data_IF_563788706349
#
_entry.id   IF_563788706349
#
_cell.length_a   1.000
_cell.length_b   1.000
_cell.length_c   1.000
_cell.angle_alpha   90.00
_cell.angle_beta   90.00
_cell.angle_gamma   90.00
#
_symmetry.space_group_name_H-M   'P 1'
#
loop_
_entity.id
_entity.type
_entity.pdbx_description
1 polymer ?
#
# COMPACT_ATOMS: atom_id res chain seq x y z
N UNK A 1 -10.93 -7.05 32.19
CA UNK A 1 -10.98 -7.61 30.93
C UNK A 1 -10.15 -8.92 31.18
N UNK A 2 -10.72 -9.94 29.70
CA UNK A 2 -9.64 -11.08 29.74
C UNK A 2 -9.16 -11.12 28.87
N UNK A 3 -7.35 -11.46 29.00
CA UNK A 3 -6.87 -11.66 27.69
C UNK A 3 -6.46 -13.06 27.22
N UNK A 4 -6.77 -13.27 25.87
CA UNK A 4 -6.30 -14.56 25.07
C UNK A 4 -4.85 -13.83 23.85
N UNK A 5 -4.70 -14.85 23.65
CA UNK A 5 -2.73 -15.21 22.69
C UNK A 5 -3.28 -15.94 22.05
N UNK A 6 -2.11 -15.62 20.84
CA UNK A 6 -1.23 -17.13 19.99
C UNK A 6 0.17 -16.46 19.70
N UNK A 7 0.92 -16.96 18.58
CA UNK A 7 2.08 -16.40 18.69
C UNK A 7 2.11 -14.73 17.85
N UNK A 8 0.97 -14.34 17.39
CA UNK A 8 0.61 -13.43 16.21
C UNK A 8 -0.02 -12.46 16.82
N UNK A 9 -0.83 -12.67 17.84
CA UNK A 9 -2.20 -11.72 17.73
C UNK A 9 -2.37 -11.92 19.57
N UNK A 10 -2.36 -10.62 20.23
CA UNK A 10 -3.08 -10.60 21.89
C UNK A 10 -4.59 -9.65 22.27
N UNK A 11 -5.52 -10.46 22.12
CA UNK A 11 -6.75 -9.88 22.35
C UNK A 11 -7.39 -9.76 24.08
N UNK A 12 -7.71 -8.24 24.29
CA UNK A 12 -8.40 -8.34 25.12
C UNK A 12 -10.03 -8.18 24.94
N UNK A 13 -10.68 -9.20 26.06
CA UNK A 13 -12.04 -9.22 25.89
C UNK A 13 -12.52 -8.73 27.04
N UNK A 14 -13.97 -7.83 27.17
CA UNK A 14 -14.70 -7.76 28.24
C UNK A 14 -15.76 -9.06 28.45
N UNK A 15 -15.21 -9.68 29.91
CA UNK A 15 -16.31 -10.50 30.03
C UNK A 15 -17.38 -10.60 30.27
N UNK A 16 -18.13 -8.99 30.58
CA UNK A 16 -19.39 -9.15 30.47
C UNK A 16 -20.42 -8.47 29.49
N UNK A 17 -19.45 -8.12 28.52
CA UNK A 17 -20.09 -7.45 27.39
C UNK A 17 -19.88 -8.36 25.99
N UNK A 18 -18.53 -9.18 26.17
CA UNK A 18 -18.66 -10.28 25.04
C UNK A 18 -17.75 -9.47 23.72
N UNK A 19 -17.50 -7.91 24.05
CA UNK A 19 -17.11 -7.36 23.02
C UNK A 19 -15.34 -7.48 23.27
N UNK A 20 -14.90 -7.66 21.78
CA UNK A 20 -13.17 -7.76 21.69
C UNK A 20 -12.56 -6.04 21.79
N UNK A 21 -12.14 -5.67 22.75
CA UNK A 21 -11.60 -4.27 22.96
C UNK A 21 -10.18 -4.19 22.62
N UNK A 22 -9.64 -4.96 22.54
CA UNK A 22 -8.24 -4.56 21.86
C UNK A 22 -8.12 -5.90 21.08
N UNK A 23 -6.72 -5.40 19.99
CA UNK A 23 -6.61 -6.18 19.11
C UNK A 23 -4.79 -5.97 18.74
N UNK A 24 -3.84 -6.37 19.45
CA UNK A 24 -2.48 -6.00 19.02
C UNK A 24 -1.44 -7.26 18.33
N UNK A 25 -0.95 -6.86 17.57
CA UNK A 25 -0.29 -7.74 16.80
C UNK A 25 1.23 -7.45 17.23
N UNK A 26 1.87 -8.69 17.15
CA UNK A 26 2.86 -9.08 18.51
C UNK A 26 4.46 -8.70 17.39
N UNK A 27 3.61 -9.72 16.04
CA UNK A 27 5.32 -9.50 15.30
C UNK A 27 5.40 -7.95 14.09
N UNK A 28 4.55 -7.01 14.80
CA UNK A 28 4.30 -6.03 13.84
C UNK A 28 4.10 -4.50 15.05
N UNK A 29 5.74 -4.27 15.08
CA UNK A 29 5.64 -2.84 16.07
C UNK A 29 5.46 -1.70 15.63
N UNK A 30 5.31 -0.63 16.43
CA UNK A 30 5.42 0.84 15.95
C UNK A 30 6.51 1.61 15.46
N UNK A 31 7.97 0.72 16.76
CA UNK A 31 8.84 1.74 16.20
C UNK A 31 9.50 -0.10 15.73
N UNK A 32 10.74 0.50 14.99
CA UNK A 32 11.87 -0.64 14.86
C UNK A 32 12.77 -0.44 16.18
N UNK A 33 12.51 -1.06 17.15
CA UNK A 33 13.14 -1.25 18.23
C UNK A 33 12.37 -2.42 19.69
N UNK A 34 12.96 -2.90 20.26
CA UNK A 34 13.13 -4.32 20.68
C UNK A 34 11.97 -3.46 22.12
N UNK A 35 11.66 -2.16 22.57
CA UNK A 35 10.64 -2.06 23.61
C UNK A 35 9.44 -1.56 22.83
N UNK A 36 9.40 -1.68 21.82
CA UNK A 36 8.29 -1.21 20.96
C UNK A 36 7.10 -2.09 21.06
N UNK A 37 6.07 -1.55 21.42
CA UNK A 37 4.75 -1.92 21.60
C UNK A 37 4.16 -2.52 20.20
N UNK A 38 3.71 -3.38 20.11
CA UNK A 38 2.62 -4.21 19.15
C UNK A 38 2.07 -3.40 18.81
N UNK A 39 1.40 -3.21 17.08
CA UNK A 39 0.54 -2.29 16.64
C UNK A 39 -0.69 -2.60 17.16
N UNK A 40 -1.82 -1.69 17.31
CA UNK A 40 -3.01 -2.13 17.97
C UNK A 40 -4.01 -1.83 16.61
N UNK A 41 -4.47 -2.59 16.50
CA UNK A 41 -5.89 -2.65 15.34
C UNK A 41 -7.00 -2.48 16.09
N UNK A 42 -7.74 -2.78 17.47
CA UNK A 42 -8.52 -2.55 18.34
C UNK A 42 -8.17 -1.83 19.11
N UNK A 43 -8.75 -0.82 19.51
CA UNK A 43 -8.36 -0.14 21.35
C UNK A 43 -9.47 1.29 21.27
N UNK A 44 -9.12 1.81 22.88
CA UNK A 44 -9.75 2.96 22.56
C UNK A 44 -8.67 4.29 23.06
N UNK A 45 -8.85 5.15 23.17
CA UNK A 45 -7.93 6.43 23.88
C UNK A 45 -8.90 7.70 24.52
N UNK A 46 -8.83 7.51 26.02
CA UNK A 46 -9.84 8.23 26.49
C UNK A 46 -9.50 9.16 26.32
N UNK A 47 -8.52 9.97 25.88
CA UNK A 47 -7.85 11.54 25.84
C UNK A 47 -8.77 12.51 24.53
N UNK A 48 -8.82 11.13 23.74
CA UNK A 48 -8.95 12.03 22.10
C UNK A 48 -10.50 10.84 21.77
N UNK A 49 -11.48 10.53 22.60
CA UNK A 49 -12.28 9.94 22.30
C UNK A 49 -12.85 8.33 21.32
N UNK A 50 -11.31 7.87 21.35
CA UNK A 50 -10.98 7.42 19.88
C UNK A 50 -11.70 5.88 20.31
N UNK A 51 -12.56 5.27 19.65
CA UNK A 51 -12.95 4.06 19.80
C UNK A 51 -13.04 3.10 18.76
N UNK A 52 -12.07 2.02 18.92
CA UNK A 52 -12.24 0.80 17.55
C UNK A 52 -12.44 -0.68 18.41
N UNK A 53 -13.56 -1.34 18.17
CA UNK A 53 -13.53 -3.05 18.94
C UNK A 53 -14.86 -3.42 18.02
N UNK A 54 -14.69 -4.84 18.20
CA UNK A 54 -15.49 -5.89 17.71
C UNK A 54 -16.57 -6.05 18.74
N UNK A 55 -17.80 -6.60 18.17
CA UNK A 55 -18.60 -7.21 18.80
C UNK A 55 -19.46 -8.27 17.81
N UNK A 56 -20.08 -9.12 18.56
CA UNK A 56 -20.83 -10.05 17.73
C UNK A 56 -22.13 -10.68 18.53
N UNK A 57 -23.22 -11.49 18.36
CA UNK A 57 -24.38 -11.76 18.64
C UNK A 57 -25.33 -12.04 18.24
N UNK A 58 -26.78 -11.22 18.58
CA UNK A 58 -27.99 -11.15 18.04
C UNK A 58 -28.86 -10.96 18.32
N UNK A 59 -29.34 -10.13 17.22
CA UNK A 59 -29.83 -8.52 16.85
C UNK A 59 -30.91 -8.33 18.04
N UNK A 60 -31.05 -7.65 18.35
CA UNK A 60 -32.55 -6.58 19.55
C UNK A 60 -31.91 -7.57 20.99
N UNK A 61 -30.92 -8.10 21.53
CA UNK A 61 -30.04 -8.44 22.76
C UNK A 61 -28.94 -7.72 23.13
N UNK A 62 -28.77 -7.30 24.26
CA UNK A 62 -28.08 -6.66 25.06
C UNK A 62 -27.76 -7.92 26.21
N UNK A 63 -27.03 -8.90 25.94
CA UNK A 63 -26.89 -9.63 26.96
C UNK A 63 -25.50 -9.45 28.06
N UNK A 64 -25.81 -9.86 28.99
CA UNK A 64 -24.56 -9.82 29.92
C UNK A 64 -24.16 -11.02 30.14
N UNK A 65 -22.80 -10.94 30.15
CA UNK A 65 -21.82 -12.38 30.34
C UNK A 65 -20.98 -13.36 31.58
N UNK A 66 -21.05 -13.93 31.60
CA UNK A 66 -20.19 -14.59 32.60
C UNK A 66 -19.03 -15.34 32.26
N UNK A 67 -17.82 -15.74 32.86
CA UNK A 67 -16.89 -16.83 32.38
C UNK A 67 -17.25 -17.66 32.64
N UNK A 68 -17.03 -18.69 31.73
CA UNK A 68 -16.98 -20.20 31.79
C UNK A 68 -15.87 -20.78 31.94
N UNK A 69 -14.56 -20.50 31.02
CA UNK A 69 -14.04 -20.96 30.68
C UNK A 69 -12.53 -20.29 29.94
N UNK A 70 -11.55 -20.30 30.56
CA UNK A 70 -10.62 -19.29 29.97
C UNK A 70 -9.23 -20.37 29.74
N UNK A 71 -8.98 -20.13 28.27
CA UNK A 71 -7.49 -20.55 27.98
C UNK A 71 -6.92 -19.93 27.36
N UNK A 72 -5.26 -20.22 27.02
CA UNK A 72 -4.70 -19.33 26.45
C UNK A 72 -5.20 -18.73 25.10
N UNK A 73 -5.91 -19.13 24.42
CA UNK A 73 -6.03 -18.74 22.70
C UNK A 73 -7.61 -19.02 22.85
N UNK A 74 -8.55 -19.54 24.23
CA UNK A 74 -9.77 -19.36 23.99
C UNK A 74 -10.67 -18.90 25.01
N UNK A 75 -11.65 -18.35 24.79
CA UNK A 75 -12.19 -17.95 26.08
C UNK A 75 -13.98 -18.28 25.48
N UNK A 76 -15.02 -19.23 26.69
CA UNK A 76 -15.80 -19.11 26.49
C UNK A 76 -16.83 -18.15 27.62
N UNK A 77 -17.62 -17.75 27.57
CA UNK A 77 -18.66 -16.78 28.55
C UNK A 77 -20.31 -17.60 27.70
N UNK A 78 -21.01 -17.38 29.03
CA UNK A 78 -22.41 -18.11 28.99
C UNK A 78 -23.39 -16.41 29.12
N UNK A 79 -24.14 -15.99 28.82
CA UNK A 79 -25.25 -15.34 29.48
C UNK A 79 -25.76 -15.16 30.44
N UNK A 80 -25.82 -14.38 31.55
CA UNK A 80 -26.49 -14.35 32.98
C UNK A 80 -27.86 -14.95 32.78
N UNK A 81 -28.54 -14.75 31.68
CA UNK A 81 -29.95 -15.40 31.96
C UNK A 81 -29.38 -17.30 30.98
N UNK A 82 -28.09 -17.36 30.44
CA UNK A 82 -27.95 -19.07 30.26
C UNK A 82 -28.53 -19.26 28.57
N UNK A 83 -29.28 -17.88 27.89
CA UNK A 83 -29.92 -18.20 26.96
C UNK A 83 -28.99 -18.29 25.49
N UNK A 84 -27.64 -17.67 25.69
CA UNK A 84 -26.41 -17.74 24.50
C UNK A 84 -25.43 -17.82 25.29
N UNK A 85 -24.65 -18.40 24.46
CA UNK A 85 -22.61 -18.84 24.51
C UNK A 85 -22.56 -18.28 23.42
N UNK A 86 -21.30 -17.72 23.91
CA UNK A 86 -19.99 -17.36 22.84
C UNK A 86 -18.73 -17.54 23.69
N UNK A 87 -18.38 -18.02 22.49
CA UNK A 87 -16.68 -18.65 22.28
C UNK A 87 -15.75 -17.92 21.38
N UNK A 88 -14.80 -17.49 22.00
CA UNK A 88 -13.72 -16.84 20.89
C UNK A 88 -12.35 -17.64 20.90
N UNK A 89 -11.85 -18.11 19.38
CA UNK A 89 -10.77 -18.64 19.50
C UNK A 89 -9.45 -18.26 18.66
N UNK A 90 -8.61 -18.17 18.85
CA UNK A 90 -7.59 -17.79 18.34
C UNK A 90 -7.04 -19.09 17.32
N UNK A 91 -6.79 -19.34 16.07
CA UNK A 91 -5.84 -20.23 15.29
C UNK A 91 -4.52 -20.08 16.02
N UNK A 92 -3.89 -21.04 16.19
CA UNK A 92 -2.56 -20.90 16.28
C UNK A 92 -1.66 -20.89 14.85
N UNK A 93 -0.82 -19.76 15.35
CA UNK A 93 0.40 -19.26 14.53
C UNK A 93 -0.54 -18.42 12.85
N UNK A 94 -1.83 -17.64 13.56
CA UNK A 94 -3.04 -16.81 12.42
C UNK A 94 -3.12 -15.89 13.08
N UNK A 95 -3.92 -14.76 11.99
CA UNK A 95 -4.56 -13.75 12.62
C UNK A 95 -6.14 -13.97 12.28
N UNK A 96 -6.26 -15.09 12.37
CA UNK A 96 -7.79 -15.39 12.04
C UNK A 96 -8.50 -15.52 13.66
N UNK A 97 -9.34 -14.59 13.82
CA UNK A 97 -10.07 -15.07 15.15
C UNK A 97 -11.36 -15.48 14.63
N UNK A 98 -11.93 -17.08 15.34
CA UNK A 98 -12.94 -17.37 15.44
C UNK A 98 -14.23 -17.11 16.45
N UNK A 99 -15.36 -16.68 16.16
CA UNK A 99 -16.46 -15.84 17.15
C UNK A 99 -17.51 -17.18 16.84
N UNK A 100 -17.86 -18.17 17.70
CA UNK A 100 -19.47 -18.87 17.41
C UNK A 100 -20.28 -18.45 18.56
N UNK A 101 -21.21 -17.23 18.17
CA UNK A 101 -22.33 -17.41 18.85
C UNK A 101 -23.44 -18.41 18.81
N UNK A 102 -23.64 -19.03 20.08
CA UNK A 102 -24.63 -20.05 20.14
C UNK A 102 -25.89 -19.65 20.85
N UNK A 103 -27.59 -19.89 20.58
CA UNK A 103 -28.14 -20.17 20.95
C UNK A 103 -28.56 -21.46 22.03
N UNK A 104 -28.46 -21.60 23.06
CA UNK A 104 -28.76 -22.22 24.27
C UNK A 104 -29.91 -22.64 24.72
N UNK A 105 -30.51 -21.49 25.41
CA UNK A 105 -32.13 -21.63 25.35
C UNK A 105 -33.36 -21.77 24.48
N UNK A 106 -34.32 -21.74 25.51
CA UNK A 106 -35.58 -21.64 24.29
C UNK A 106 -35.42 -20.88 23.51
N UNK A 107 -35.70 -21.11 22.06
CA UNK A 107 -35.60 -20.11 21.05
C UNK A 107 -36.94 -18.91 21.08
N UNK A 108 -36.88 -17.47 20.71
CA UNK A 108 -38.17 -16.67 20.68
C UNK A 108 -38.86 -17.38 19.36
N UNK A 109 -40.23 -16.92 19.25
CA UNK A 109 -40.67 -16.94 17.85
C UNK A 109 -40.27 -17.05 16.61
N UNK A 110 -39.99 -15.60 17.34
CA UNK A 110 -38.42 -14.78 16.18
C UNK A 110 -37.57 -15.27 16.21
N UNK A 111 -36.72 -16.06 15.32
CA UNK A 111 -35.39 -16.53 15.08
C UNK A 111 -34.40 -14.86 15.33
N UNK A 112 -33.68 -14.39 16.31
CA UNK A 112 -33.11 -13.45 16.04
C UNK A 112 -31.62 -13.81 14.97
N UNK A 113 -31.62 -12.60 14.11
CA UNK A 113 -30.36 -12.54 13.15
C UNK A 113 -29.18 -12.67 14.23
N UNK A 114 -27.85 -13.46 13.69
CA UNK A 114 -26.84 -13.45 13.71
C UNK A 114 -25.78 -12.53 13.88
N UNK A 115 -25.14 -11.42 14.31
CA UNK A 115 -24.14 -10.50 13.52
C UNK A 115 -22.27 -10.56 14.27
N UNK A 116 -22.56 -9.74 13.17
CA UNK A 116 -20.27 -9.90 13.26
C UNK A 116 -20.22 -7.76 12.79
N UNK A 117 -19.49 -7.28 14.06
CA UNK A 117 -20.35 -5.84 13.43
C UNK A 117 -18.87 -5.20 14.27
N UNK A 118 -17.66 -4.25 13.61
CA UNK A 118 -16.83 -3.75 13.91
C UNK A 118 -17.34 -2.23 14.35
N UNK A 119 -16.91 -1.60 14.82
CA UNK A 119 -17.46 0.00 15.72
C UNK A 119 -16.14 0.83 15.67
N UNK A 120 -16.19 1.87 15.00
CA UNK A 120 -14.95 2.93 15.41
C UNK A 120 -15.83 4.42 15.21
N UNK A 121 -14.50 5.27 15.78
CA UNK A 121 -15.05 6.75 16.13
C UNK A 121 -13.83 7.28 14.46
N UNK A 122 -14.42 8.47 13.73
CA UNK A 122 -13.37 8.97 13.04
C UNK A 122 -12.22 9.73 13.47
N UNK A 123 -12.21 9.44 14.29
CA UNK A 123 -10.72 9.96 15.19
C UNK A 123 -9.39 9.54 15.40
N UNK A 124 -8.20 9.53 14.67
CA UNK A 124 -7.11 8.94 14.53
C UNK A 124 -6.61 8.60 16.01
N UNK A 125 -6.14 6.80 15.63
CA UNK A 125 -4.96 6.67 17.16
C UNK A 125 -4.40 7.32 17.41
N UNK A 126 -3.91 7.64 18.43
CA UNK A 126 -2.96 8.65 18.61
C UNK A 126 -1.67 7.93 18.39
N UNK A 127 -1.36 6.59 18.61
CA UNK A 127 -0.27 5.77 17.63
C UNK A 127 0.06 6.03 16.43
N UNK A 128 -0.77 6.49 15.43
CA UNK A 128 -0.45 7.25 14.07
C UNK A 128 0.80 8.36 14.28
N UNK A 129 1.99 7.78 13.66
CA UNK A 129 3.01 8.65 13.40
C UNK A 129 2.43 9.54 12.52
N UNK A 130 2.98 11.16 12.72
CA UNK A 130 3.02 11.94 12.07
C UNK A 130 3.46 12.07 10.60
N UNK A 131 3.57 10.96 9.77
CA UNK A 131 4.22 10.82 8.81
C UNK A 131 3.28 11.30 7.99
N UNK A 132 3.67 12.38 7.00
CA UNK A 132 2.98 12.74 5.53
C UNK A 132 2.30 11.71 4.30
N UNK A 133 3.08 10.72 4.50
CA UNK A 133 2.87 9.56 4.10
C UNK A 133 1.88 8.57 4.27
N UNK A 134 1.86 8.23 5.88
CA UNK A 134 0.96 7.46 6.42
C UNK A 134 -0.17 8.07 6.38
N UNK A 135 0.06 9.37 6.54
CA UNK A 135 -1.77 9.71 6.28
C UNK A 135 -1.99 10.23 5.46
N UNK A 136 -1.53 10.06 3.88
CA UNK A 136 -2.09 10.41 2.53
C UNK A 136 -3.00 8.68 2.25
N UNK A 137 -2.34 7.19 3.08
CA UNK A 137 -2.85 6.29 2.69
C UNK A 137 -4.43 6.49 3.19
N UNK A 138 -4.87 5.24 2.14
CA UNK A 138 -6.40 5.07 1.95
C UNK A 138 -7.04 4.30 3.35
N UNK A 139 -7.97 5.04 4.08
CA UNK A 139 -8.55 5.16 5.38
C UNK A 139 -9.80 4.66 5.50
N UNK A 140 -10.67 3.55 5.66
CA UNK A 140 -12.00 3.23 5.49
C UNK A 140 -12.43 2.16 5.12
N UNK A 141 -13.81 1.68 4.56
CA UNK A 141 -14.21 0.57 4.33
C UNK A 141 -14.21 0.29 2.71
N UNK A 142 -14.30 -1.36 2.96
CA UNK A 142 -14.45 -2.09 1.72
C UNK A 142 -15.37 -3.21 2.17
N UNK A 143 -15.49 -3.89 0.67
CA UNK A 143 -16.46 -4.90 0.87
C UNK A 143 -16.58 -5.66 -1.04
N UNK A 144 -16.26 -6.81 -0.52
CA UNK A 144 -15.97 -7.27 -1.88
C UNK A 144 -17.93 -8.01 -2.07
N UNK A 145 -18.16 -7.47 -3.22
CA UNK A 145 -19.69 -7.14 -3.77
C UNK A 145 -19.89 -8.37 -4.66
N UNK A 146 -20.99 -8.68 -5.17
CA UNK A 146 -21.26 -9.34 -7.18
C UNK A 146 -20.84 -8.85 -8.10
N UNK A 147 -21.15 -7.37 -8.04
CA UNK A 147 -21.01 -6.47 -9.25
C UNK A 147 -19.57 -6.10 -8.88
N UNK A 148 -19.40 -5.90 -7.88
CA UNK A 148 -17.73 -4.84 -7.58
C UNK A 148 -17.01 -5.72 -6.67
N UNK A 149 -15.75 -6.46 -7.29
CA UNK A 149 -14.92 -7.42 -6.08
C UNK A 149 -14.22 -6.12 -5.24
N UNK A 150 -14.46 -5.39 -5.32
CA UNK A 150 -13.35 -4.31 -4.22
C UNK A 150 -13.79 -2.60 -4.47
N UNK A 151 -15.42 -2.71 -3.70
CA UNK A 151 -16.01 -1.57 -3.54
C UNK A 151 -15.80 -1.06 -2.42
N UNK A 152 -15.31 0.29 -2.49
CA UNK A 152 -14.33 1.01 -1.18
C UNK A 152 -14.82 2.34 -0.97
N UNK A 153 -14.83 2.85 0.40
CA UNK A 153 -15.32 4.15 0.40
C UNK A 153 -14.43 4.57 1.48
N UNK A 154 -13.84 5.95 1.72
CA UNK A 154 -13.52 6.51 2.81
C UNK A 154 -14.60 6.77 4.03
N UNK A 155 -13.71 6.38 5.20
CA UNK A 155 -14.79 6.79 6.11
C UNK A 155 -16.09 8.00 6.63
N UNK A 156 -14.84 8.96 6.45
CA UNK A 156 -15.39 10.44 6.38
C UNK A 156 -16.56 10.36 5.33
N UNK A 157 -16.72 9.72 3.93
CA UNK A 157 -17.75 9.76 2.94
C UNK A 157 -18.91 8.53 2.90
N UNK A 158 -18.87 7.94 4.50
CA UNK A 158 -20.53 6.98 4.40
C UNK A 158 -21.14 7.96 5.68
N UNK A 159 -21.43 8.51 4.69
CA UNK A 159 -22.65 9.78 4.89
C UNK A 159 -24.39 9.22 4.87
N UNK A 160 -24.80 8.15 4.17
CA UNK A 160 -25.42 7.22 4.17
C UNK A 160 -25.54 5.55 4.80
N UNK A 161 -26.13 4.81 4.93
CA UNK A 161 -26.24 3.52 4.90
C UNK A 161 -25.83 2.72 3.60
N UNK A 162 -25.17 1.99 3.74
CA UNK A 162 -24.54 1.30 2.41
C UNK A 162 -24.48 -0.25 2.62
N UNK A 163 -25.25 -0.85 2.12
CA UNK A 163 -25.79 -2.68 1.98
C UNK A 163 -25.99 -3.08 1.18
N UNK A 164 -24.67 -4.41 1.11
CA UNK A 164 -25.33 -5.60 -0.36
C UNK A 164 -25.96 -6.56 0.09
N UNK A 165 -26.41 -6.98 -0.41
CA UNK A 165 -26.82 -8.67 -0.29
C UNK A 165 -26.53 -9.71 -0.98
N UNK A 166 -25.67 -10.61 -0.24
CA UNK A 166 -25.04 -11.45 -0.91
C UNK A 166 -24.51 -12.89 0.10
N UNK A 167 -24.45 -13.69 -0.88
CA UNK A 167 -23.45 -15.29 -0.29
C UNK A 167 -21.87 -14.97 -0.18
N UNK A 168 -21.53 -15.20 0.99
CA UNK A 168 -20.26 -14.95 0.87
C UNK A 168 -19.43 -13.50 1.24
N UNK A 169 -18.10 -13.63 0.55
CA UNK A 169 -18.22 -12.33 0.20
C UNK A 169 -17.20 -11.77 1.84
N UNK A 170 -17.03 -10.46 1.99
CA UNK A 170 -15.66 -9.85 2.87
C UNK A 170 -16.40 -8.09 3.15
N UNK A 171 -16.62 -8.04 4.10
CA UNK A 171 -16.34 -6.48 4.54
C UNK A 171 -15.00 -6.20 6.04
N UNK A 172 -14.35 -5.14 5.42
CA UNK A 172 -12.88 -4.48 5.72
C UNK A 172 -12.94 -3.04 6.01
N UNK A 173 -12.43 -2.76 7.67
CA UNK A 173 -12.05 -1.59 8.46
C UNK A 173 -10.40 -1.85 7.31
N UNK A 174 -9.88 -0.25 6.20
CA UNK A 174 -8.98 -0.87 5.44
C UNK A 174 -8.21 0.54 6.22
N UNK A 175 -6.60 -0.12 6.45
CA UNK A 175 -5.71 1.07 6.87
C UNK A 175 -4.39 0.69 6.15
N UNK A 176 -3.28 1.48 6.11
CA UNK A 176 -2.13 1.20 5.13
C UNK A 176 -1.70 -0.08 4.97
N UNK A 177 -1.10 -0.71 6.14
CA UNK A 177 -0.30 -2.22 6.02
C UNK A 177 -1.53 -3.44 7.03
N UNK A 178 -2.85 -2.38 7.63
CA UNK A 178 -3.25 -3.75 8.18
C UNK A 178 -4.46 -3.34 7.92
N UNK A 179 -5.22 -4.32 7.98
CA UNK A 179 -6.93 -4.58 7.76
C UNK A 179 -7.72 -4.95 9.05
N UNK A 180 -8.72 -4.77 9.38
CA UNK A 180 -9.67 -5.64 9.93
C UNK A 180 -11.05 -6.07 9.05
N UNK A 181 -10.76 -7.57 8.78
CA UNK A 181 -11.94 -8.21 8.02
C UNK A 181 -12.90 -9.02 9.25
N UNK A 182 -14.32 -8.54 8.07
CA UNK A 182 -15.04 -10.14 8.88
C UNK A 182 -15.41 -11.00 7.09
N UNK A 183 -15.21 -12.01 7.59
CA UNK A 183 -15.15 -13.12 6.27
C UNK A 183 -16.56 -13.95 6.21
N UNK A 184 -17.38 -13.55 5.74
CA UNK A 184 -18.41 -14.16 5.52
C UNK A 184 -18.67 -15.79 4.55
N UNK A 185 -19.35 -16.32 5.47
CA UNK A 185 -19.50 -17.75 4.61
C UNK A 185 -20.37 -17.70 3.01
N UNK A 186 -20.24 -18.80 2.46
CA UNK A 186 -20.75 -18.86 0.82
C UNK A 186 -22.43 -19.44 1.49
N UNK A 187 -22.62 -19.89 1.95
CA UNK A 187 -23.42 -21.06 2.28
C UNK A 187 -24.63 -20.23 2.58
N UNK A 188 -24.70 -19.10 3.46
CA UNK A 188 -26.20 -18.15 3.84
C UNK A 188 -25.68 -16.99 3.16
N UNK A 189 -26.88 -16.02 3.31
CA UNK A 189 -27.40 -14.91 2.45
C UNK A 189 -27.10 -13.87 4.12
N UNK A 190 -25.73 -12.96 3.46
CA UNK A 190 -25.54 -12.03 4.74
C UNK A 190 -25.54 -10.11 3.97
N UNK A 191 -26.45 -9.68 4.74
CA UNK A 191 -26.46 -8.35 4.71
C UNK A 191 -25.10 -7.55 5.23
N UNK A 192 -23.78 -7.37 3.73
CA UNK A 192 -22.79 -6.38 4.62
C UNK A 192 -23.26 -4.84 4.42
N UNK A 193 -22.84 -4.13 5.92
CA UNK A 193 -23.24 -3.13 5.75
C UNK A 193 -22.17 -2.56 6.61
N UNK A 194 -22.28 -1.14 6.08
CA UNK A 194 -21.64 0.12 6.78
C UNK A 194 -22.64 1.45 6.96
N UNK A 195 -23.12 1.63 8.29
CA UNK A 195 -23.79 2.76 8.66
C UNK A 195 -22.89 4.26 9.11
N UNK A 196 -23.33 5.33 8.37
CA UNK A 196 -22.80 6.21 9.52
C UNK A 196 -23.10 6.42 10.88
N UNK A 197 -22.25 7.50 11.22
CA UNK A 197 -22.83 7.88 12.62
C UNK A 197 -24.02 8.21 12.84
N UNK A 198 -24.68 7.95 13.81
CA UNK A 198 -25.63 8.75 14.38
C UNK A 198 -25.68 9.75 15.31
N UNK A 199 -26.93 10.57 15.71
CA UNK A 199 -27.06 11.65 16.27
C UNK A 199 -27.25 11.11 18.01
N UNK A 200 -27.23 9.83 18.42
CA UNK A 200 -26.71 9.58 19.50
C UNK A 200 -25.50 8.85 19.61
N UNK A 201 -24.91 8.31 18.77
CA UNK A 201 -23.18 7.90 18.30
C UNK A 201 -22.50 8.69 17.23
N UNK A 202 -21.27 8.67 18.03
CA UNK A 202 -20.11 9.17 17.03
C UNK A 202 -19.50 8.13 16.12
N UNK A 203 -19.86 7.20 16.38
CA UNK A 203 -19.08 5.87 15.67
C UNK A 203 -20.09 5.22 14.61
N UNK A 204 -19.03 5.07 13.44
CA UNK A 204 -19.25 4.22 12.34
C UNK A 204 -19.30 2.59 12.85
N UNK A 205 -20.11 2.24 11.77
CA UNK A 205 -20.94 0.85 12.05
C UNK A 205 -20.53 0.04 10.58
N UNK A 206 -19.66 -0.93 10.95
CA UNK A 206 -19.12 -1.90 9.38
C UNK A 206 -19.52 -3.48 10.03
N UNK A 207 -20.18 -4.60 9.49
CA UNK A 207 -19.91 -5.73 9.56
C UNK A 207 -21.25 -6.08 8.83
N UNK A 208 -21.31 -7.69 9.10
CA UNK A 208 -22.47 -8.67 8.84
C UNK A 208 -23.35 -8.88 9.68
N UNK A 209 -24.70 -9.11 8.83
CA UNK A 209 -25.95 -9.50 9.41
C UNK A 209 -26.41 -10.91 8.25
N UNK A 210 -26.61 -11.94 9.28
CA UNK A 210 -26.90 -12.86 8.43
C UNK A 210 -28.36 -12.56 8.06
N UNK A 211 -29.29 -13.26 7.11
CA UNK A 211 -30.43 -13.33 6.93
C UNK A 211 -30.47 -14.76 6.72
N UNK A 212 -31.82 -15.16 6.63
CA UNK A 212 -32.72 -15.98 6.29
C UNK A 212 -32.05 -16.99 7.33
N UNK A 213 -31.81 -16.84 8.42
CA UNK A 213 -31.33 -17.78 9.52
C UNK A 213 -32.35 -18.96 10.03
N UNK A 214 -32.17 -20.08 9.76
CA UNK A 214 -32.95 -21.31 10.53
C UNK A 214 -32.67 -21.19 11.68
N UNK A 215 -33.59 -21.88 12.75
CA UNK A 215 -33.55 -22.12 14.43
C UNK A 215 -32.47 -23.20 14.73
N UNK A 216 -32.33 -23.41 13.92
CA UNK A 216 -31.19 -25.60 13.93
C UNK A 216 -29.66 -24.25 13.67
N UNK A 217 -29.39 -23.84 13.06
CA UNK A 217 -28.51 -23.05 13.24
C UNK A 217 -28.00 -22.40 14.01
N UNK A 218 -29.08 -21.60 14.46
CA UNK A 218 -28.97 -20.42 15.69
C UNK A 218 -28.14 -21.42 16.97
N UNK A 219 -29.06 -22.51 17.29
CA UNK A 219 -28.80 -23.38 18.27
C UNK A 219 -27.77 -24.67 18.37
N UNK A 220 -26.90 -24.91 16.83
CA UNK A 220 -25.71 -25.58 16.61
C UNK A 220 -24.40 -24.48 16.65
N UNK A 221 -24.92 -22.90 16.68
CA UNK A 221 -23.75 -22.17 16.74
C UNK A 221 -23.38 -21.61 15.45
N UNK A 222 -23.02 -20.28 15.22
CA UNK A 222 -23.24 -19.26 14.02
C UNK A 222 -21.47 -19.04 14.23
N UNK A 223 -20.65 -19.33 13.09
CA UNK A 223 -19.47 -18.89 13.04
C UNK A 223 -19.26 -17.67 12.45
N UNK A 224 -18.63 -16.85 12.87
CA UNK A 224 -18.05 -15.46 12.63
C UNK A 224 -16.20 -15.81 12.30
N UNK A 225 -15.93 -15.43 11.34
CA UNK A 225 -14.45 -15.29 10.84
C UNK A 225 -13.99 -14.13 10.45
N UNK A 226 -13.40 -13.71 11.69
CA UNK A 226 -12.61 -12.03 11.75
C UNK A 226 -11.24 -12.14 11.81
N UNK A 227 -10.64 -11.67 10.15
CA UNK A 227 -9.38 -11.79 10.16
C UNK A 227 -8.69 -9.95 10.72
N UNK A 228 -7.88 -10.42 11.56
CA UNK A 228 -7.06 -9.25 12.42
C UNK A 228 -5.23 -8.89 12.05
N UNK A 229 -4.57 -8.07 10.80
CA UNK A 229 -3.57 -8.88 10.47
C UNK A 229 -2.87 -7.81 9.33
N UNK A 230 -1.98 -8.10 8.71
CA UNK A 230 -1.00 -7.03 7.91
C UNK A 230 -1.33 -7.74 6.69
N UNK A 231 -1.79 -6.74 5.40
CA UNK A 231 -1.69 -6.63 4.31
C UNK A 231 -0.87 -7.72 3.73
N UNK A 232 -0.33 -8.84 3.39
CA UNK A 232 0.05 -9.48 3.15
C UNK A 232 -0.15 -10.20 2.10
N UNK A 233 0.22 -10.50 0.45
CA UNK A 233 -0.78 -10.32 -0.35
C UNK A 233 -0.81 -11.68 -0.76
N UNK A 234 -0.22 -13.18 -0.44
CA UNK A 234 0.01 -14.47 -0.22
C UNK A 234 -1.01 -14.84 0.94
N UNK A 235 -1.39 -14.50 1.97
CA UNK A 235 -1.98 -14.73 3.01
C UNK A 235 -3.45 -14.13 2.74
N UNK A 236 -3.92 -12.86 2.25
CA UNK A 236 -5.01 -12.42 1.42
C UNK A 236 -5.73 -13.68 0.62
N UNK A 237 -5.34 -13.77 -0.26
CA UNK A 237 -5.90 -14.40 -1.20
C UNK A 237 -6.12 -16.08 -1.00
N UNK A 238 -5.00 -16.33 0.17
CA UNK A 238 -5.59 -17.76 0.76
C UNK A 238 -7.06 -17.74 1.53
N UNK A 239 -7.83 -16.91 2.14
CA UNK A 239 -8.61 -16.86 3.23
C UNK A 239 -9.89 -16.26 2.47
N UNK A 240 -9.90 -15.10 1.60
CA UNK A 240 -10.98 -15.26 0.47
C UNK A 240 -10.97 -14.03 -0.62
N UNK A 241 -11.73 -14.56 -1.33
CA UNK A 241 -11.69 -14.17 -2.91
C UNK A 241 -11.61 -12.75 -3.03
N UNK A 242 -10.65 -11.83 -3.88
CA UNK A 242 -10.31 -10.80 -4.22
C UNK A 242 -10.03 -9.86 -2.95
N UNK A 243 -9.86 -10.81 -1.47
CA UNK A 243 -9.38 -9.60 -0.26
C UNK A 243 -7.85 -9.05 -0.14
N UNK A 244 -7.07 -9.74 -1.69
CA UNK A 244 -5.93 -8.56 -1.68
C UNK A 244 -5.93 -7.68 -2.61
N UNK A 245 -7.57 -7.22 -3.59
CA UNK A 245 -7.16 -6.04 -3.45
C UNK A 245 -7.56 -4.81 -2.60
N UNK A 246 -7.40 -5.69 -1.29
CA UNK A 246 -7.69 -4.24 -0.40
C UNK A 246 -5.87 -3.50 -0.40
N UNK A 247 -5.09 -4.19 -0.83
CA UNK A 247 -3.54 -3.49 -1.48
C UNK A 247 -3.85 -2.73 -2.54
N UNK A 248 -3.48 -1.05 -2.31
CA UNK A 248 -3.78 -0.01 -3.39
C UNK A 248 -2.35 -0.09 -4.19
N UNK A 249 -2.39 -0.98 -5.28
CA UNK A 249 -1.50 -0.81 -6.27
C UNK A 249 -1.28 -0.01 -7.30
N UNK A 250 -2.30 1.37 -7.46
CA UNK A 250 -2.34 2.54 -7.91
C UNK A 250 -2.77 1.65 -9.64
N UNK A 251 -3.02 3.20 -9.89
CA UNK A 251 -3.09 2.93 -11.45
C UNK A 251 -2.40 2.02 -12.09
N UNK A 252 -1.25 1.18 -12.05
CA UNK A 252 -0.60 1.05 -12.37
C UNK A 252 -0.53 -0.69 -12.13
N UNK A 253 -1.73 -1.38 -11.19
CA UNK A 253 -1.90 -2.38 -10.35
C UNK A 253 -1.13 -3.79 -11.29
N UNK A 254 -1.99 -3.81 -12.47
CA UNK A 254 -1.73 -5.04 -13.91
C UNK A 254 0.07 -4.48 -13.75
N UNK A 255 1.00 -3.81 -13.22
CA UNK A 255 2.58 -3.84 -13.60
C UNK A 255 2.65 -3.46 -11.97
N UNK A 256 2.82 -3.28 -11.15
CA UNK A 256 3.00 -2.99 -9.63
C UNK A 256 2.69 -4.94 -9.02
N UNK A 257 1.54 -5.35 -9.69
CA UNK A 257 1.45 -6.84 -8.70
C UNK A 257 2.77 -7.58 -9.20
N UNK A 258 2.82 -7.82 -10.33
CA UNK A 258 4.38 -8.56 -11.05
C UNK A 258 5.51 -8.27 -10.76
N UNK A 259 5.65 -6.76 -10.13
CA UNK A 259 6.83 -6.27 -9.70
C UNK A 259 7.13 -6.61 -8.35
N UNK A 260 6.10 -6.59 -7.52
CA UNK A 260 5.76 -7.12 -6.06
C UNK A 260 6.30 -8.73 -6.09
N UNK A 261 5.74 -9.70 -6.65
CA UNK A 261 5.63 -10.63 -6.83
C UNK A 261 7.22 -11.44 -7.26
N UNK A 262 7.69 -10.15 -8.51
CA UNK A 262 9.05 -10.94 -8.42
C UNK A 262 9.80 -10.19 -7.28
N UNK A 263 9.66 -9.45 -7.00
CA UNK A 263 10.35 -8.67 -5.59
C UNK A 263 10.38 -9.78 -4.36
N UNK A 264 9.46 -9.80 -4.28
CA UNK A 264 8.99 -11.13 -3.19
C UNK A 264 9.62 -12.41 -3.41
N UNK A 265 10.01 -13.01 -4.69
CA UNK A 265 10.73 -14.18 -5.43
C UNK A 265 12.28 -13.57 -5.58
N UNK A 266 12.97 -12.30 -6.03
CA UNK A 266 14.16 -12.20 -5.57
C UNK A 266 14.26 -12.29 -3.68
N UNK A 267 13.75 -12.00 -3.35
CA UNK A 267 13.57 -11.46 -1.55
C UNK A 267 14.01 -13.17 -0.86
N UNK A 268 13.11 -13.95 -1.72
CA UNK A 268 13.30 -15.60 -0.97
C UNK A 268 14.84 -15.90 -1.26
N UNK A 269 15.61 -15.63 -1.93
CA UNK A 269 16.70 -15.64 -2.81
C UNK A 269 18.11 -14.69 -1.98
N UNK A 270 17.77 -13.57 -1.91
CA UNK A 270 18.63 -12.53 -1.23
C UNK A 270 18.46 -12.37 -0.07
N UNK A 271 17.86 -12.42 1.01
CA UNK A 271 17.35 -12.78 2.47
C UNK A 271 17.45 -11.34 2.83
N UNK A 272 17.38 -9.92 1.51
CA UNK A 272 17.24 -8.61 2.05
C UNK A 272 16.67 -7.96 0.87
N UNK A 273 15.90 -7.34 1.49
CA UNK A 273 14.70 -6.37 0.39
C UNK A 273 15.31 -5.17 -0.10
N UNK A 274 16.36 -4.17 0.23
CA UNK A 274 17.29 -3.42 -0.05
C UNK A 274 17.98 -4.18 -1.42
N UNK A 275 18.42 -5.52 -1.32
CA UNK A 275 19.33 -6.16 -2.25
C UNK A 275 18.19 -6.86 -3.10
N UNK A 276 17.77 -6.87 -2.90
CA UNK A 276 16.38 -7.29 -4.08
C UNK A 276 15.37 -6.07 -5.12
N UNK A 277 15.35 -4.86 -4.12
CA UNK A 277 15.46 -3.94 -4.58
C UNK A 277 16.04 -3.45 -5.90
N UNK A 278 17.49 -3.68 -5.56
CA UNK A 278 18.91 -3.16 -6.85
C UNK A 278 18.53 -4.03 -7.71
N UNK A 279 18.69 -5.76 -7.37
CA UNK A 279 18.47 -7.06 -8.74
C UNK A 279 17.10 -6.61 -9.25
N UNK A 280 16.37 -6.57 -9.03
CA UNK A 280 15.15 -6.41 -9.62
C UNK A 280 15.10 -5.08 -10.64
N UNK A 281 15.77 -4.09 -10.47
CA UNK A 281 16.09 -2.86 -11.12
C UNK A 281 16.98 -3.25 -12.31
N UNK A 282 17.99 -3.88 -11.51
CA UNK A 282 18.97 -4.28 -12.61
C UNK A 282 18.18 -5.00 -13.70
N UNK A 283 17.48 -6.36 -13.41
CA UNK A 283 16.66 -6.76 -14.43
C UNK A 283 15.68 -6.44 -14.93
N UNK A 284 15.03 -5.37 -14.73
CA UNK A 284 13.94 -4.10 -15.20
C UNK A 284 14.95 -3.85 -16.26
N UNK A 285 16.24 -2.99 -16.23
CA UNK A 285 16.94 -2.64 -17.01
C UNK A 285 17.32 -3.51 -18.00
N UNK A 286 18.18 -4.47 -17.98
CA UNK A 286 18.47 -5.67 -18.35
C UNK A 286 17.04 -5.79 -19.84
N UNK A 287 16.15 -5.93 -19.38
CA UNK A 287 14.89 -6.21 -20.08
C UNK A 287 14.42 -5.22 -20.87
N UNK A 288 14.58 -4.18 -20.46
CA UNK A 288 14.35 -2.69 -21.26
C UNK A 288 15.51 -1.89 -22.20
N UNK A 289 16.69 -2.49 -22.06
CA UNK A 289 17.72 -2.33 -22.41
C UNK A 289 17.80 -2.16 -24.11
N UNK A 290 16.93 -2.63 -24.88
CA UNK A 290 17.18 -2.53 -26.15
C UNK A 290 15.94 -1.27 -26.72
N UNK A 291 15.28 -1.14 -25.83
CA UNK A 291 14.40 -0.01 -26.10
C UNK A 291 14.65 1.58 -25.42
N UNK A 292 15.35 1.01 -24.88
CA UNK A 292 16.39 2.56 -23.63
C UNK A 292 17.91 2.70 -24.62
N UNK A 293 18.42 1.66 -25.01
CA UNK A 293 19.22 1.90 -25.97
C UNK A 293 18.99 2.62 -27.51
N UNK A 294 17.47 2.74 -28.30
CA UNK A 294 17.31 3.42 -29.28
C UNK A 294 17.58 5.04 -28.58
N UNK A 295 16.64 5.15 -27.59
CA UNK A 295 16.73 6.25 -27.50
C UNK A 295 17.81 7.26 -27.08
N UNK A 296 19.13 6.49 -26.00
CA UNK A 296 20.47 7.42 -25.99
C UNK A 296 20.91 7.01 -27.37
N UNK A 297 21.14 6.29 -28.24
CA UNK A 297 21.74 6.48 -29.58
C UNK A 297 20.85 7.79 -30.13
N UNK A 298 19.69 8.30 -30.04
CA UNK A 298 19.34 9.23 -30.85
C UNK A 298 19.97 10.50 -29.87
N UNK A 299 19.80 10.25 -28.46
CA UNK A 299 20.57 11.91 -27.83
C UNK A 299 22.53 11.83 -27.87
N UNK A 300 22.89 10.83 -28.13
CA UNK A 300 24.24 10.91 -28.83
C UNK A 300 24.60 11.80 -30.20
N UNK A 301 23.53 10.76 -31.46
CA UNK A 301 23.65 11.60 -32.25
C UNK A 301 23.00 13.13 -32.22
N UNK A 302 22.09 14.15 -31.41
CA UNK A 302 21.97 14.75 -31.52
C UNK A 302 23.48 15.90 -31.09
N UNK A 303 23.89 15.22 -29.69
CA UNK A 303 24.83 16.12 -29.35
C UNK A 303 26.03 16.55 -30.56
N UNK A 304 26.21 15.14 -31.23
CA UNK A 304 27.40 15.78 -32.19
C UNK A 304 27.26 16.77 -33.57
N UNK A 305 25.59 16.21 -33.69
CA UNK A 305 24.91 17.64 -34.63
C UNK A 305 25.08 19.06 -33.56
N UNK A 306 25.54 19.23 -32.69
CA UNK A 306 25.60 20.58 -31.56
C UNK A 306 25.53 21.42 -32.53
N UNK A 307 27.47 21.46 -32.73
CA UNK A 307 27.45 22.51 -33.63
C UNK A 307 27.19 23.09 -34.62
N UNK A 308 26.93 21.76 -35.68
CA UNK A 308 25.45 22.18 -37.16
C UNK A 308 24.48 22.73 -36.29
N UNK A 309 23.96 22.23 -35.41
CA UNK A 309 22.33 23.59 -34.67
C UNK A 309 22.64 24.29 -34.04
N UNK A 310 23.99 25.06 -33.45
CA UNK A 310 24.02 26.41 -33.07
C UNK A 310 24.16 27.11 -34.31
N UNK A 311 25.25 26.46 -35.32
CA UNK A 311 25.53 27.42 -36.89
C UNK A 311 23.94 27.94 -37.37
N UNK A 312 23.04 27.14 -37.34
CA UNK A 312 21.76 27.10 -37.82
C UNK A 312 20.59 27.46 -36.80
N UNK A 313 21.15 28.08 -35.88
CA UNK A 313 20.61 29.04 -34.94
C UNK A 313 20.87 30.55 -34.54
N UNK A 314 22.30 30.55 -35.06
CA UNK A 314 22.76 31.73 -35.33
C UNK A 314 22.09 32.52 -36.37
N UNK A 315 22.35 31.81 -37.72
CA UNK A 315 22.50 32.07 -38.74
C UNK A 315 20.64 32.46 -39.03
N UNK A 316 19.41 31.67 -38.68
CA UNK A 316 18.58 32.19 -38.36
C UNK A 316 17.80 33.32 -36.97
N UNK A 317 18.53 33.35 -36.37
CA UNK A 317 17.65 33.90 -35.37
C UNK A 317 16.96 34.79 -34.78
N UNK A 318 16.80 35.35 -36.00
CA UNK A 318 15.40 36.39 -36.23
C UNK A 318 14.40 35.88 -37.15
N UNK A 319 14.32 34.94 -37.76
CA UNK A 319 13.54 34.07 -38.91
C UNK A 319 13.23 32.95 -38.01
N UNK A 320 12.11 32.66 -36.91
CA UNK A 320 11.35 31.48 -36.38
C UNK A 320 11.01 30.15 -37.32
N UNK A 321 10.91 30.84 -37.90
CA UNK A 321 9.82 29.65 -38.83
C UNK A 321 10.83 29.21 -39.81
N UNK A 322 12.09 30.16 -40.38
CA UNK A 322 12.98 29.14 -40.89
C UNK A 322 13.88 28.25 -40.31
N UNK A 323 14.20 28.94 -39.16
CA UNK A 323 15.05 27.86 -38.07
C UNK A 323 14.43 26.66 -37.72
N UNK A 324 12.60 26.68 -37.90
CA UNK A 324 12.25 25.49 -37.37
C UNK A 324 12.82 24.74 -38.72
N UNK A 325 12.18 24.66 -39.52
CA UNK A 325 12.61 24.17 -41.13
C UNK A 325 14.04 23.88 -41.22
N UNK A 326 14.88 24.29 -40.85
CA UNK A 326 16.03 23.88 -41.31
C UNK A 326 16.75 23.04 -39.98
N UNK A 327 16.38 23.06 -38.92
CA UNK A 327 16.54 22.20 -37.55
C UNK A 327 15.33 20.73 -37.73
N UNK A 328 14.44 21.10 -38.50
CA UNK A 328 13.90 19.71 -38.98
C UNK A 328 14.52 19.08 -39.96
N UNK A 329 15.16 19.47 -41.26
CA UNK A 329 15.96 19.59 -42.07
C UNK A 329 17.15 18.84 -41.66
N UNK A 330 17.33 19.28 -40.87
CA UNK A 330 19.01 18.70 -40.32
C UNK A 330 18.67 17.39 -39.66
N UNK A 331 17.75 17.84 -39.33
CA UNK A 331 17.09 16.27 -38.13
C UNK A 331 17.05 14.83 -38.49
N UNK A 332 16.10 15.07 -40.26
CA UNK A 332 16.25 14.56 -41.12
C UNK A 332 17.16 14.10 -41.48
N UNK A 333 17.72 14.65 -41.98
CA UNK A 333 19.69 14.71 -42.88
C UNK A 333 20.40 13.34 -42.10
N UNK A 334 20.54 13.69 -40.99
CA UNK A 334 21.38 13.33 -39.78
C UNK A 334 20.49 11.65 -39.25
N UNK A 335 19.38 11.56 -39.37
CA UNK A 335 18.57 10.40 -39.00
C UNK A 335 18.71 10.55 -37.20
N UNK A 336 18.11 12.06 -36.81
CA UNK A 336 17.89 12.21 -35.35
C UNK A 336 16.70 12.52 -35.09
N UNK A 337 16.36 11.62 -34.04
CA UNK A 337 14.63 11.73 -33.30
C UNK A 337 14.65 13.00 -32.22
N UNK A 338 14.24 14.06 -32.06
CA UNK A 338 14.21 14.95 -31.39
C UNK A 338 13.53 14.21 -30.31
N UNK A 339 12.43 13.51 -30.20
CA UNK A 339 11.74 13.32 -29.01
C UNK A 339 12.54 11.85 -28.61
N UNK A 340 13.23 11.47 -29.22
CA UNK A 340 14.10 10.09 -28.79
C UNK A 340 14.97 10.74 -27.32
N UNK A 341 15.24 11.70 -26.83
CA UNK A 341 15.72 12.73 -25.79
C UNK A 341 14.70 12.00 -24.45
N UNK A 342 13.32 12.31 -24.97
CA UNK A 342 12.23 12.27 -23.72
C UNK A 342 12.05 10.59 -23.74
N UNK A 343 12.19 9.68 -24.33
CA UNK A 343 11.66 8.69 -24.71
C UNK A 343 12.12 7.53 -23.68
N UNK A 344 13.42 7.53 -22.93
CA UNK A 344 14.00 6.95 -22.05
C UNK A 344 13.14 7.19 -20.74
N UNK A 345 12.76 8.61 -20.48
CA UNK A 345 11.83 8.93 -19.34
C UNK A 345 10.77 8.73 -19.76
N UNK A 346 10.08 8.90 -20.51
CA UNK A 346 8.63 8.72 -20.94
C UNK A 346 8.53 6.65 -20.45
N UNK A 347 9.42 5.82 -20.96
CA UNK A 347 9.52 4.52 -20.73
C UNK A 347 9.16 4.09 -19.07
N UNK A 348 10.37 5.03 -18.39
CA UNK A 348 10.67 4.94 -16.91
C UNK A 348 9.45 5.21 -16.53
N UNK A 349 8.54 6.00 -16.54
CA UNK A 349 7.55 6.71 -15.44
C UNK A 349 6.19 5.51 -15.37
N UNK A 350 5.79 4.72 -15.78
CA UNK A 350 4.60 3.52 -15.57
C UNK A 350 5.61 2.84 -14.50
N UNK A 351 6.65 2.58 -14.71
CA UNK A 351 7.90 1.56 -13.78
C UNK A 351 8.09 2.55 -12.33
N UNK A 352 8.05 3.53 -12.34
CA UNK A 352 8.41 4.31 -11.09
C UNK A 352 7.23 4.13 -10.37
N UNK A 353 5.94 4.68 -11.01
CA UNK A 353 4.89 4.65 -10.75
C UNK A 353 4.34 3.74 -10.02
N UNK A 354 4.59 2.57 -10.67
CA UNK A 354 4.42 1.17 -10.17
C UNK A 354 5.29 0.33 -9.08
N UNK A 355 6.27 1.24 -8.69
CA UNK A 355 7.32 0.95 -7.97
C UNK A 355 7.16 1.49 -6.86
N UNK A 356 6.47 3.32 -7.20
CA UNK A 356 6.05 3.72 -5.94
C UNK A 356 5.17 3.34 -5.33
N UNK A 357 3.85 2.57 -5.87
CA UNK A 357 2.91 2.09 -5.21
C UNK A 357 2.70 0.54 -4.32
N UNK A 358 4.00 -0.32 -5.04
CA UNK A 358 4.77 -1.57 -4.71
C UNK A 358 5.29 -1.11 -3.18
N UNK A 359 6.24 -0.47 -3.37
CA UNK A 359 7.16 -0.29 -2.12
C UNK A 359 6.75 0.71 -0.85
N UNK A 360 5.52 1.77 -1.49
CA UNK A 360 4.97 2.21 -0.47
C UNK A 360 3.71 1.37 0.56
N UNK A 361 3.29 0.37 -0.38
CA UNK A 361 1.61 0.04 0.02
C UNK A 361 2.32 -1.52 0.80
N UNK A 362 3.63 -2.32 0.50
CA UNK A 362 3.67 -3.16 0.85
C UNK A 362 4.46 -3.23 2.79
N UNK A 363 3.77 -4.61 3.44
CA UNK A 363 3.78 -4.27 5.27
C UNK A 363 5.50 -4.77 4.81
N UNK A 364 5.75 -5.80 4.29
CA UNK A 364 6.91 -6.27 4.31
C UNK A 364 8.01 -5.69 3.75
N UNK A 365 7.98 -4.60 3.49
CA UNK A 365 9.08 -3.76 3.62
C UNK A 365 9.24 -2.82 5.32
N UNK A 366 8.30 -2.93 5.91
CA UNK A 366 8.17 -1.91 6.91
C UNK A 366 9.35 -2.56 8.45
N UNK A 367 10.11 -2.02 8.74
CA UNK A 367 10.80 -2.45 9.81
C UNK A 367 12.06 -3.43 9.10
N UNK A 368 12.21 -3.51 7.94
CA UNK A 368 13.24 -4.52 7.22
C UNK A 368 14.38 -3.30 6.84
N UNK A 369 15.46 -4.10 7.35
CA UNK A 369 16.64 -3.06 7.22
C UNK A 369 17.68 -3.51 5.73
N UNK A 370 18.37 -2.85 5.47
CA UNK A 370 19.11 -2.93 3.98
C UNK A 370 20.81 -3.09 4.80
N UNK A 371 21.90 -1.69 4.19
CA UNK A 371 22.70 -1.93 4.96
C UNK A 371 23.49 -0.48 5.73
N UNK A 372 24.05 -0.42 6.71
CA UNK A 372 24.98 0.61 7.07
C UNK A 372 23.80 1.33 8.09
N UNK A 373 23.32 2.31 7.65
CA UNK A 373 22.41 3.33 8.68
C UNK A 373 21.38 3.23 8.30
N UNK A 374 20.71 2.78 7.08
CA UNK A 374 19.64 2.17 6.60
C UNK A 374 18.53 0.78 7.41
N UNK A 375 17.82 1.56 8.16
CA UNK A 375 17.93 0.39 9.40
C UNK A 375 15.94 0.15 8.62
N UNK A 376 14.95 1.23 8.70
CA UNK A 376 14.11 0.74 7.77
C UNK A 376 13.55 1.34 6.64
N UNK A 377 13.15 0.52 5.33
CA UNK A 377 13.13 0.87 3.81
C UNK A 377 12.00 1.32 3.96
N UNK A 378 11.24 1.83 4.48
CA UNK A 378 9.37 2.21 4.52
C UNK A 378 9.58 3.50 5.32
N UNK A 379 10.85 3.83 5.88
CA UNK A 379 10.90 4.98 6.10
C UNK A 379 12.11 5.85 5.37
N UNK A 380 11.92 7.28 5.78
CA UNK A 380 12.70 8.36 4.99
C UNK A 380 14.41 8.14 5.58
N UNK A 381 15.33 8.14 4.78
CA UNK A 381 16.74 8.42 5.35
C UNK A 381 17.03 9.29 6.22
N UNK A 382 17.53 9.24 7.43
CA UNK A 382 17.64 9.64 8.07
C UNK A 382 18.83 10.08 7.88
N UNK A 383 20.06 10.11 7.34
CA UNK A 383 20.88 11.07 7.08
C UNK A 383 20.76 11.75 5.59
N UNK A 384 19.81 11.55 5.26
CA UNK A 384 19.51 12.09 3.67
C UNK A 384 21.02 11.98 2.79
N UNK A 385 21.75 10.78 3.02
CA UNK A 385 22.22 10.25 1.98
C UNK A 385 21.89 9.92 0.71
N UNK A 386 21.16 8.98 0.73
CA UNK A 386 20.79 8.61 -0.74
C UNK A 386 19.92 9.77 -1.48
N UNK A 387 19.30 10.67 -0.69
CA UNK A 387 18.79 11.54 -1.81
C UNK A 387 20.00 12.59 -2.13
N UNK A 388 21.02 12.54 -1.06
CA UNK A 388 22.40 13.49 -2.03
C UNK A 388 23.03 12.75 -3.65
N UNK A 389 23.22 11.34 -2.68
CA UNK A 389 23.60 10.21 -3.87
C UNK A 389 22.70 10.31 -5.32
N UNK A 390 21.39 10.52 -5.29
CA UNK A 390 20.28 10.42 -6.24
C UNK A 390 20.55 12.07 -6.70
N UNK A 391 20.18 13.38 -5.95
CA UNK A 391 20.83 13.91 -7.00
C UNK A 391 21.73 14.25 -7.27
N UNK A 392 23.02 13.65 -6.78
CA UNK A 392 24.61 13.86 -7.23
C UNK A 392 24.25 13.01 -9.22
N UNK A 393 23.91 11.73 -8.77
CA UNK A 393 23.67 10.93 -10.10
C UNK A 393 22.93 11.63 -11.25
N UNK A 394 21.63 12.24 -10.60
CA UNK A 394 20.91 13.48 -11.84
C UNK A 394 21.20 14.25 -12.27
N UNK A 395 22.34 15.13 -11.56
CA UNK A 395 22.90 16.09 -11.90
C UNK A 395 23.90 15.94 -13.18
N UNK A 396 24.69 14.55 -12.81
CA UNK A 396 25.90 13.71 -13.50
C UNK A 396 24.97 13.53 -14.88
N UNK A 397 24.00 12.97 -14.99
CA UNK A 397 23.54 12.58 -16.04
C UNK A 397 22.56 13.73 -16.84
N UNK A 398 22.44 14.94 -16.38
CA UNK A 398 22.06 15.92 -16.98
C UNK A 398 23.00 16.89 -18.01
N UNK A 399 24.15 16.49 -17.23
CA UNK A 399 25.64 17.22 -17.75
C UNK A 399 26.20 16.24 -19.03
N UNK A 400 25.71 15.22 -19.08
CA UNK A 400 25.82 14.26 -20.53
C UNK A 400 24.78 15.01 -21.38
N UNK A 401 23.19 15.05 -21.34
CA UNK A 401 21.92 15.57 -22.01
C UNK A 401 22.18 16.77 -22.81
N UNK A 402 22.51 16.41 -24.34
CA UNK A 402 22.18 17.67 -25.19
C UNK A 402 21.16 18.39 -24.94
N UNK A 403 21.59 19.86 -24.47
CA UNK A 403 20.62 20.88 -24.37
C UNK A 403 19.36 21.56 -25.43
N UNK A 404 18.61 21.40 -25.75
CA UNK A 404 17.75 21.65 -27.17
C UNK A 404 18.63 23.05 -27.11
N UNK A 405 18.56 22.69 -28.76
CA UNK A 405 18.94 23.94 -29.72
C UNK A 405 17.68 25.39 -29.38
N UNK A 406 18.10 26.32 -29.25
CA UNK A 406 16.70 27.68 -28.77
C UNK A 406 16.29 27.76 -27.55
N UNK A 407 16.95 26.97 -26.49
CA UNK A 407 16.13 27.36 -25.10
C UNK A 407 16.55 28.57 -24.66
N UNK A 408 15.30 29.27 -24.11
CA UNK A 408 15.74 30.33 -23.58
C UNK A 408 16.74 30.21 -21.92
N UNK A 409 17.44 31.23 -21.64
CA UNK A 409 18.50 30.97 -20.84
C UNK A 409 17.85 30.25 -19.33
N UNK A 410 16.90 31.13 -19.10
CA UNK A 410 16.01 31.09 -17.77
C UNK A 410 15.76 29.42 -18.01
N UNK A 411 14.93 28.81 -18.95
CA UNK A 411 14.62 27.52 -19.30
C UNK A 411 16.02 26.44 -18.86
N UNK A 412 17.34 26.51 -19.57
CA UNK A 412 18.13 26.56 -19.51
C UNK A 412 18.51 26.54 -18.01
N UNK A 413 18.68 27.23 -17.55
CA UNK A 413 18.60 27.38 -15.61
C UNK A 413 17.90 26.79 -14.94
N UNK A 414 16.92 27.02 -15.55
CA UNK A 414 15.66 25.60 -14.61
C UNK A 414 15.92 24.43 -14.83
N UNK A 415 16.23 23.75 -16.25
CA UNK A 415 16.59 22.32 -16.56
C UNK A 415 17.77 21.91 -15.35
N UNK A 416 18.75 22.73 -15.47
CA UNK A 416 20.19 22.49 -14.58
C UNK A 416 19.66 22.53 -12.80
N UNK A 417 18.89 23.27 -12.97
CA UNK A 417 18.18 23.12 -11.26
C UNK A 417 17.66 22.00 -10.93
N UNK A 418 16.48 21.32 -11.94
CA UNK A 418 15.82 20.56 -11.91
C UNK A 418 15.90 18.99 -11.06
N UNK A 419 16.95 19.01 -10.64
CA UNK A 419 17.58 17.34 -10.28
C UNK A 419 17.59 17.95 -8.59
N UNK A 420 18.27 18.88 -8.27
CA UNK A 420 18.41 19.27 -6.79
C UNK A 420 16.55 19.50 -6.49
N UNK A 421 15.80 20.05 -7.27
CA UNK A 421 14.47 20.65 -6.75
C UNK A 421 13.50 19.02 -6.92
N UNK A 422 13.70 17.97 -7.44
CA UNK A 422 13.37 16.56 -7.46
C UNK A 422 14.06 15.91 -6.61
N UNK A 423 15.51 15.75 -5.78
CA UNK A 423 15.83 15.63 -4.84
C UNK A 423 15.43 15.80 -3.06
N UNK A 424 14.98 17.15 -3.01
CA UNK A 424 14.64 17.80 -2.56
C UNK A 424 13.10 17.07 -1.82
N UNK A 425 12.33 16.15 -3.04
CA UNK A 425 11.02 15.77 -2.40
C UNK A 425 11.29 14.67 -2.22
N UNK A 426 12.83 13.96 -2.59
CA UNK A 426 13.25 12.48 -1.97
C UNK A 426 13.42 12.49 -0.79
N UNK A 427 13.81 13.83 0.01
CA UNK A 427 14.07 13.70 1.09
C UNK A 427 13.04 13.21 2.23
N UNK A 428 11.62 13.23 2.03
CA UNK A 428 10.75 12.61 2.98
C UNK A 428 10.51 11.17 2.39
N UNK A 429 10.69 10.56 1.10
CA UNK A 429 9.89 9.16 0.89
C UNK A 429 11.25 8.19 1.61
N UNK A 430 10.38 7.32 1.35
CA UNK A 430 10.80 5.95 2.05
C UNK A 430 11.96 5.68 1.35
N UNK A 431 13.16 5.12 2.24
CA UNK A 431 14.90 4.98 1.69
C UNK A 431 14.61 3.93 0.79
N UNK A 432 13.70 2.82 0.55
CA UNK A 432 13.53 1.71 -0.67
C UNK A 432 13.13 2.04 -1.38
N UNK A 433 12.43 3.67 -1.69
CA UNK A 433 12.04 4.10 -3.33
C UNK A 433 13.37 5.05 -3.57
N UNK A 434 13.90 5.98 -2.73
CA UNK A 434 15.22 6.67 -2.67
C UNK A 434 16.07 5.74 -3.63
N UNK A 435 16.56 4.15 -2.56
CA UNK A 435 17.25 3.18 -2.81
C UNK A 435 16.89 2.72 -4.36
N UNK A 436 15.79 2.57 -4.85
CA UNK A 436 15.70 2.04 -6.12
C UNK A 436 15.82 3.19 -7.06
N UNK A 437 15.30 4.43 -6.67
CA UNK A 437 15.75 5.75 -7.56
C UNK A 437 17.06 6.05 -8.04
N UNK A 438 18.57 5.42 -7.20
CA UNK A 438 19.76 5.43 -6.57
C UNK A 438 20.19 4.50 -7.86
N UNK A 439 19.87 3.16 -7.80
CA UNK A 439 20.19 2.14 -8.36
C UNK A 439 19.99 2.04 -9.90
N UNK A 440 18.92 2.84 -10.06
CA UNK A 440 17.64 3.32 -11.94
C UNK A 440 18.68 4.03 -12.25
N UNK A 441 18.98 5.08 -11.56
CA UNK A 441 20.05 6.54 -12.09
C UNK A 441 21.34 6.41 -12.38
N UNK A 442 21.79 5.53 -11.31
CA UNK A 442 23.50 5.07 -11.42
C UNK A 442 23.42 3.82 -13.28
N UNK A 443 22.50 3.02 -13.28
CA UNK A 443 22.95 1.82 -13.91
C UNK A 443 22.10 2.66 -15.16
N UNK A 444 21.03 3.90 -15.69
CA UNK A 444 20.95 4.88 -16.27
C UNK A 444 22.16 5.43 -17.09
N UNK A 445 22.91 6.24 -16.27
CA UNK A 445 23.93 6.68 -16.26
C UNK A 445 25.49 6.17 -17.05
N UNK A 446 25.44 4.69 -16.53
CA UNK A 446 26.15 3.80 -17.52
C UNK A 446 25.91 3.14 -18.44
N UNK A 447 24.14 3.04 -18.41
CA UNK A 447 23.98 2.86 -19.94
C UNK A 447 24.08 4.02 -21.43
N UNK A 448 24.00 5.29 -20.29
CA UNK A 448 24.60 6.31 -21.17
C UNK A 448 25.32 6.75 -21.58
N UNK A 449 26.57 6.75 -20.66
CA UNK A 449 27.94 6.58 -21.29
C UNK A 449 28.76 5.59 -22.41
N UNK A 450 27.95 4.58 -21.85
CA UNK A 450 28.52 3.18 -23.12
C UNK A 450 27.84 3.29 -24.47
N UNK A 451 26.44 3.88 -24.52
CA UNK A 451 25.89 4.87 -25.44
C UNK A 451 26.60 5.91 -26.55
N UNK A 452 26.87 6.75 -25.23
CA UNK A 452 27.77 8.04 -25.96
C UNK A 452 29.20 7.24 -26.34
N UNK A 453 29.57 6.33 -26.08
CA UNK A 453 31.38 5.98 -26.34
C UNK A 453 30.83 4.88 -27.67
N UNK A 454 29.86 4.69 -27.80
CA UNK A 454 29.52 3.64 -28.85
C UNK A 454 28.89 4.56 -30.23
N UNK A 455 28.19 5.83 -29.92
CA UNK A 455 27.65 6.69 -31.19
C UNK A 455 27.72 8.31 -31.08
N UNK A 456 28.92 8.83 -29.89
CA UNK A 456 29.38 9.80 -30.24
C UNK A 456 30.59 10.15 -30.84
N UNK A 457 30.55 11.18 -31.17
CA UNK A 457 31.77 11.54 -32.03
C UNK A 457 32.72 11.30 -31.21
N UNK A 458 33.92 11.12 -32.32
CA UNK A 458 35.35 11.84 -31.44
C UNK A 458 35.60 13.11 -30.93
N UNK A 459 36.25 12.83 -29.90
CA UNK A 459 36.71 14.15 -28.65
C UNK A 459 36.79 15.08 -29.87
N UNK A 460 36.32 16.48 -29.35
CA UNK A 460 36.47 17.67 -30.11
C UNK A 460 38.35 17.91 -30.43
N UNK A 461 38.15 17.98 -30.94
CA UNK A 461 39.96 18.73 -31.03
C UNK A 461 40.74 20.07 -30.06
N UNK A 462 41.56 19.60 -29.34
CA UNK A 462 42.21 20.67 -28.12
C UNK A 462 42.36 21.58 -28.67
#
# INVERSE_FOLDING_TARGET
>A
MVEIQNSKLTLKISPTTGKVWQARLKEHTYLNNEDSLGVRLFGFDRANGFKFYLNSGFVAQGKTFEVVEILPSSLRLLSVDGMVSKEFTLKSDDYELLIEDRWVGQLPLDVPAPYVAMYRTDQRPLDARDNIFENSSYTGVAFNTPDEPYANTRLRSVDERIEYFQRGGWVAFIQKYFMAAVLTPSDRVQALVALPPSDESDTYVMGAISREVKASEVTSGVNHRVFLGPKVRSDLISRAPDLELTIDMGWFWFLSQPLMMLLSLINNLANNWGVSIILLTVLIKLLLWPLSAKGFSSMAKMRTAGPKLKEIQERYKDDRAKLGTEMMALYKKEGINPAGGCFPLLLQMPVFVAFFFCLRESVELRHESFFFWIQDLSAPDPFFILPVVFAALMYLTQQLNPQPPGMDPTQAQIMKFMPVGIAVIFVIMPAGLVLYSVANSAISLVQQKAMYKKYGAPSAPA
#
